data_IF_572185071140
#
_entry.id   IF_572185071140
#
_cell.length_a   1.000
_cell.length_b   1.000
_cell.length_c   1.000
_cell.angle_alpha   90.00
_cell.angle_beta   90.00
_cell.angle_gamma   90.00
#
_symmetry.space_group_name_H-M   'P 1'
#
loop_
_entity.id
_entity.type
_entity.pdbx_description
1 polymer ?
#
# COMPACT_ATOMS: atom_id res chain seq x y z
N UNK A 1 1.40 -33.17 6.33
CA UNK A 1 1.52 -31.59 5.85
C UNK A 1 2.14 -30.66 6.80
N UNK A 2 3.07 -29.73 6.40
CA UNK A 2 3.69 -29.98 7.42
C UNK A 2 3.84 -28.06 7.71
N UNK A 3 4.10 -27.21 8.61
CA UNK A 3 4.13 -25.96 9.22
C UNK A 3 3.77 -25.05 8.03
N UNK A 4 4.31 -25.19 7.22
CA UNK A 4 4.63 -24.19 6.27
C UNK A 4 3.37 -23.84 4.99
N UNK A 5 3.18 -25.00 5.33
CA UNK A 5 1.93 -25.38 4.06
C UNK A 5 0.68 -24.51 4.49
N UNK A 6 0.34 -24.87 5.86
CA UNK A 6 -0.44 -24.76 7.03
C UNK A 6 -0.74 -23.33 6.91
N UNK A 7 0.33 -22.25 7.41
CA UNK A 7 0.52 -20.97 7.11
C UNK A 7 0.21 -20.20 5.94
N UNK A 8 1.03 -21.44 4.82
CA UNK A 8 0.55 -20.16 3.14
C UNK A 8 -0.89 -20.65 3.25
N UNK A 9 -1.60 -21.53 3.95
CA UNK A 9 -2.91 -21.57 3.56
C UNK A 9 -3.64 -20.53 4.14
N UNK A 10 -3.66 -20.47 5.95
CA UNK A 10 -4.38 -19.40 6.13
C UNK A 10 -4.11 -18.19 5.80
N UNK A 11 -2.62 -17.63 5.12
CA UNK A 11 -2.83 -16.13 4.66
C UNK A 11 -3.77 -15.97 2.92
N UNK A 12 -3.32 -17.31 2.62
CA UNK A 12 -4.32 -17.32 0.92
C UNK A 12 -5.77 -16.95 1.01
N UNK A 13 -6.05 -17.38 2.75
CA UNK A 13 -7.31 -17.80 2.62
C UNK A 13 -7.81 -15.91 2.97
N UNK A 14 -6.82 -15.46 3.62
CA UNK A 14 -7.57 -13.87 4.57
C UNK A 14 -7.94 -12.98 3.51
N UNK A 15 -8.78 -12.01 4.15
CA UNK A 15 -8.75 -11.52 3.34
C UNK A 15 -7.79 -10.04 3.29
N UNK A 16 -7.43 -9.17 1.82
CA UNK A 16 -6.22 -8.35 1.69
C UNK A 16 -7.09 -7.12 0.81
N UNK A 17 -5.89 -6.66 0.76
CA UNK A 17 -5.45 -5.10 0.29
C UNK A 17 -4.26 -5.21 -0.61
N UNK A 18 -4.58 -4.93 -2.39
CA UNK A 18 -3.68 -3.93 -2.73
C UNK A 18 -3.23 -2.66 -2.31
N UNK A 19 -2.49 -2.30 -2.04
CA UNK A 19 -2.51 -1.16 -1.59
C UNK A 19 -1.14 -0.03 -2.13
N UNK A 20 -1.61 0.95 -2.24
CA UNK A 20 -0.99 2.54 -2.77
C UNK A 20 -0.51 3.20 -2.12
N UNK A 21 0.79 3.19 -1.77
CA UNK A 21 0.96 4.47 -0.62
C UNK A 21 1.99 5.57 -0.91
N UNK A 22 1.67 6.54 -1.08
CA UNK A 22 2.73 7.82 -1.67
C UNK A 22 3.59 8.06 -0.69
N UNK A 23 4.40 8.70 -1.24
CA UNK A 23 5.13 9.41 -0.46
C UNK A 23 6.09 10.90 -0.31
N UNK A 24 5.77 12.04 0.45
CA UNK A 24 6.33 12.79 0.27
C UNK A 24 4.95 13.61 -0.17
N UNK A 25 5.20 15.11 0.11
CA UNK A 25 3.89 16.30 -0.29
C UNK A 25 4.71 17.21 -0.90
N UNK A 26 4.44 17.40 -2.09
CA UNK A 26 3.25 16.46 -3.04
C UNK A 26 4.00 14.81 -3.13
N UNK A 27 2.84 14.39 -3.38
CA UNK A 27 3.61 13.24 -3.33
C UNK A 27 4.78 12.87 -4.59
N UNK A 28 5.78 12.18 -4.41
CA UNK A 28 6.68 12.15 -5.30
C UNK A 28 6.94 10.67 -6.06
N UNK A 29 6.53 9.71 -5.21
CA UNK A 29 6.74 8.27 -5.42
C UNK A 29 5.74 7.35 -4.90
N UNK A 30 5.16 6.30 -5.53
CA UNK A 30 3.76 5.61 -4.76
C UNK A 30 4.71 3.71 -4.78
N UNK A 31 4.32 3.36 -3.92
CA UNK A 31 4.76 1.56 -3.76
C UNK A 31 3.18 1.45 -3.61
N UNK A 32 3.92 0.40 -4.33
CA UNK A 32 2.51 -0.64 -4.97
C UNK A 32 2.76 -2.03 -4.22
N UNK A 33 1.59 -2.64 -3.23
CA UNK A 33 1.95 -3.56 -2.71
C UNK A 33 0.69 -4.59 -2.08
N UNK A 34 0.77 -5.53 -1.73
CA UNK A 34 -0.46 -6.45 -0.72
C UNK A 34 0.03 -6.30 0.90
N UNK A 35 -1.16 -6.92 1.38
CA UNK A 35 -1.25 -7.02 2.83
C UNK A 35 -2.56 -7.25 3.43
N UNK A 36 -2.81 -8.61 4.24
CA UNK A 36 -3.95 -9.01 4.85
C UNK A 36 -4.44 -7.43 5.59
N UNK A 37 -5.68 -7.68 5.19
CA UNK A 37 -6.32 -6.57 5.54
C UNK A 37 -6.11 -5.95 7.11
N UNK A 38 -6.08 -6.71 8.29
CA UNK A 38 -5.70 -6.39 9.33
C UNK A 38 -4.14 -6.30 9.82
N UNK A 39 -3.53 -6.42 8.82
CA UNK A 39 -2.08 -5.72 8.68
C UNK A 39 -2.08 -4.42 8.05
N UNK A 40 -2.81 -3.77 7.39
CA UNK A 40 -2.51 -2.80 6.74
C UNK A 40 -1.79 -1.15 7.42
N UNK A 41 -2.45 -1.04 8.81
CA UNK A 41 -1.74 -0.11 9.80
C UNK A 41 -0.29 -0.32 10.11
N UNK A 42 -0.09 -1.49 10.03
CA UNK A 42 1.21 -2.18 10.63
C UNK A 42 2.16 -1.95 9.34
N UNK A 43 1.43 -2.04 8.42
CA UNK A 43 2.72 -1.97 7.76
C UNK A 43 2.67 -0.49 7.03
N UNK A 44 2.18 0.00 7.00
CA UNK A 44 1.78 1.67 6.99
C UNK A 44 3.32 2.19 7.96
N UNK A 45 3.01 1.37 9.30
CA UNK A 45 3.85 1.54 10.32
C UNK A 45 5.51 1.46 9.78
N UNK A 46 5.69 0.35 8.76
CA UNK A 46 6.88 -0.26 9.02
C UNK A 46 7.59 0.26 7.61
N UNK A 47 6.88 0.69 6.85
CA UNK A 47 7.18 1.92 5.88
C UNK A 47 8.12 2.61 6.37
N UNK A 48 6.98 3.79 7.57
CA UNK A 48 7.26 5.08 7.77
C UNK A 48 8.41 4.88 8.25
N UNK A 49 8.56 3.99 9.69
CA UNK A 49 9.76 4.36 10.50
C UNK A 49 11.13 3.96 9.04
N UNK A 50 10.93 3.93 8.39
CA UNK A 50 12.59 3.56 7.61
C UNK A 50 12.31 4.64 6.63
N UNK A 51 11.34 5.74 6.27
CA UNK A 51 11.59 6.96 5.26
C UNK A 51 11.33 8.14 6.32
N UNK A 52 12.00 9.18 5.45
CA UNK A 52 12.00 10.16 5.88
C UNK A 52 10.81 11.16 5.51
N UNK A 53 10.09 10.57 4.02
CA UNK A 53 9.59 11.30 3.72
C UNK A 53 8.13 11.26 4.29
N UNK A 54 6.94 11.82 4.24
CA UNK A 54 5.55 11.23 5.21
C UNK A 54 4.63 10.70 4.33
N UNK A 55 4.59 9.51 4.36
CA UNK A 55 3.74 8.33 3.61
C UNK A 55 2.36 8.61 3.74
N UNK A 56 1.64 8.12 2.98
CA UNK A 56 -0.01 8.11 3.11
C UNK A 56 -0.81 7.69 2.67
N UNK A 57 -1.50 6.44 2.58
CA UNK A 57 -2.42 5.57 1.76
C UNK A 57 -3.39 6.31 0.69
N UNK A 58 -3.22 6.06 -0.48
CA UNK A 58 -3.98 6.39 -1.25
C UNK A 58 -4.99 6.49 -1.69
N UNK A 59 -5.04 4.91 -1.75
CA UNK A 59 -6.14 4.07 -1.84
C UNK A 59 -5.89 2.89 -1.70
N UNK A 60 -6.55 1.49 -1.51
CA UNK A 60 -6.36 0.39 -1.38
C UNK A 60 -7.51 -0.58 -2.53
N UNK A 61 -7.19 -1.61 -2.45
CA UNK A 61 -8.58 -2.32 -3.00
C UNK A 61 -8.44 -3.84 -2.41
N UNK A 62 -9.67 -3.96 -2.22
CA UNK A 62 -10.33 -4.99 -0.82
C UNK A 62 -10.14 -6.44 -1.66
N UNK A 63 -9.85 -7.68 -0.96
CA UNK A 63 -10.20 -8.63 -1.93
C UNK A 63 -10.83 -9.40 -0.61
N UNK A 64 -11.23 -9.79 -0.32
CA UNK A 64 -12.40 -10.61 0.74
C UNK A 64 -13.66 -11.64 0.11
N UNK A 65 -14.39 -11.02 -1.02
CA UNK A 65 -15.51 -12.53 -0.74
C UNK A 65 -15.60 -13.52 -2.10
N UNK A 66 -13.64 -13.95 -2.13
CA UNK A 66 -13.01 -15.35 -3.19
C UNK A 66 -13.09 -16.59 -1.73
N UNK A 67 -12.11 -17.20 -2.58
CA UNK A 67 -11.90 -18.30 -2.20
C UNK A 67 -10.39 -18.22 -1.53
N UNK A 68 -9.88 -17.72 -2.37
CA UNK A 68 -8.64 -17.12 -1.94
C UNK A 68 -8.22 -15.94 -2.22
N UNK A 69 -8.11 -14.44 -1.20
CA UNK A 69 -7.90 -13.34 -1.32
C UNK A 69 -7.33 -13.15 -1.82
N UNK A 70 -6.16 -13.50 -0.89
CA UNK A 70 -4.90 -12.33 -0.74
C UNK A 70 -4.34 -13.07 -2.33
N UNK A 71 -4.56 -14.54 -2.73
CA UNK A 71 -4.23 -14.97 -4.17
C UNK A 71 -4.43 -14.02 -5.07
N UNK A 72 -5.73 -13.06 -4.98
CA UNK A 72 -6.19 -12.56 -5.81
C UNK A 72 -5.28 -11.45 -5.67
N UNK A 73 -4.98 -11.04 -4.64
CA UNK A 73 -4.83 -9.63 -4.37
C UNK A 73 -3.36 -9.71 -5.07
N UNK A 74 -2.29 -10.82 -4.69
CA UNK A 74 -1.05 -10.29 -5.62
C UNK A 74 -0.74 -10.58 -7.10
N UNK A 75 -1.90 -11.46 -7.59
CA UNK A 75 -1.73 -11.77 -8.79
C UNK A 75 -2.72 -9.76 -9.84
N UNK A 76 -3.26 -9.24 -8.79
CA UNK A 76 -3.29 -7.96 -9.34
C UNK A 76 -2.36 -6.72 -9.03
N UNK A 77 -1.79 -6.82 -7.92
CA UNK A 77 -0.52 -6.13 -7.52
C UNK A 77 0.38 -6.64 -8.51
N UNK A 78 0.53 -7.22 -9.03
CA UNK A 78 1.88 -8.26 -10.19
C UNK A 78 1.57 -7.38 -11.54
N UNK A 79 -0.01 -7.80 -12.05
CA UNK A 79 -0.64 -6.91 -13.23
C UNK A 79 -0.13 -5.27 -12.96
N UNK A 80 -0.28 -4.76 -11.82
CA UNK A 80 -0.43 -2.96 -11.57
C UNK A 80 1.28 -3.13 -12.01
N UNK A 81 2.02 -3.71 -11.36
CA UNK A 81 3.21 -3.23 -11.23
C UNK A 81 4.19 -3.54 -13.00
N UNK A 82 3.72 -4.51 -13.29
CA UNK A 82 3.75 -4.65 -15.03
C UNK A 82 3.12 -3.23 -15.37
N UNK A 83 2.09 -3.14 -15.82
CA UNK A 83 1.52 -1.92 -16.47
C UNK A 83 2.27 -1.14 -16.19
N UNK A 84 2.65 -0.85 -14.89
CA UNK A 84 3.67 0.79 -14.86
C UNK A 84 5.13 0.95 -14.53
N UNK A 85 5.81 -0.46 -14.64
CA UNK A 85 6.97 -0.73 -15.11
C UNK A 85 7.79 0.20 -15.16
N UNK A 86 7.22 0.69 -16.20
CA UNK A 86 8.12 2.24 -16.82
C UNK A 86 8.34 3.49 -15.58
N UNK A 87 7.49 3.33 -14.87
CA UNK A 87 7.77 4.49 -14.06
C UNK A 87 8.44 3.85 -12.87
N UNK A 88 9.15 2.28 -12.45
CA UNK A 88 9.60 1.87 -11.62
C UNK A 88 10.59 2.36 -11.38
N UNK A 89 11.10 3.06 -9.82
CA UNK A 89 12.25 4.07 -9.77
C UNK A 89 14.08 3.49 -9.77
N UNK A 90 13.33 1.50 -9.48
CA UNK A 90 15.20 1.01 -9.42
C UNK A 90 14.74 -0.23 -10.08
N UNK A 91 15.74 -0.87 -10.49
CA UNK A 91 15.76 -1.65 -11.76
C UNK A 91 14.78 -3.44 -10.93
N UNK A 92 14.37 -3.85 -11.51
CA UNK A 92 13.60 -4.93 -10.91
C UNK A 92 14.61 -5.77 -10.17
N UNK A 93 14.12 -6.15 -9.36
CA UNK A 93 14.72 -7.30 -8.10
C UNK A 93 15.81 -6.59 -7.02
N UNK A 94 15.81 -5.17 -7.51
CA UNK A 94 16.48 -4.66 -6.38
C UNK A 94 15.74 -4.09 -4.91
N UNK A 95 16.02 -3.64 -3.63
CA UNK A 95 15.19 -3.64 -2.64
C UNK A 95 14.94 -1.67 -3.20
N UNK A 96 13.42 -1.53 -3.64
CA UNK A 96 12.80 -0.41 -3.36
C UNK A 96 12.15 -0.67 -5.03
N UNK A 97 12.10 -1.86 -5.63
CA UNK A 97 11.89 -1.78 -6.81
C UNK A 97 10.05 -2.11 -7.21
N UNK A 98 9.37 -2.12 -5.76
CA UNK A 98 7.87 -1.47 -5.65
C UNK A 98 7.77 -0.03 -5.46
N UNK A 99 8.25 0.56 -5.76
CA UNK A 99 8.46 1.81 -5.66
C UNK A 99 8.22 2.50 -7.13
N UNK A 100 7.43 3.31 -7.41
CA UNK A 100 7.24 4.01 -8.54
C UNK A 100 6.90 5.26 -8.63
N UNK A 101 7.47 6.38 -9.71
CA UNK A 101 8.10 7.07 -9.53
C UNK A 101 6.17 7.89 -10.48
N UNK A 102 5.32 8.49 -9.37
CA UNK A 102 4.10 9.28 -9.27
C UNK A 102 4.37 10.05 -11.36
N UNK A 103 2.96 9.56 -11.81
CA UNK A 103 2.42 10.41 -13.12
C UNK A 103 1.02 10.16 -13.05
N UNK A 104 0.61 11.36 -13.49
CA UNK A 104 -0.98 11.74 -14.02
C UNK A 104 -1.67 10.11 -13.89
N UNK A 105 -1.22 9.59 -15.15
CA UNK A 105 -1.52 8.56 -15.59
C UNK A 105 -1.68 7.20 -14.45
N UNK A 106 -0.89 7.24 -13.50
CA UNK A 106 -1.17 6.10 -12.47
C UNK A 106 -1.52 6.88 -11.12
N UNK A 107 -1.64 8.24 -11.08
CA UNK A 107 -2.78 8.31 -10.24
C UNK A 107 -4.18 8.66 -10.48
N UNK A 108 -4.05 8.52 -11.47
CA UNK A 108 -5.86 8.03 -12.22
C UNK A 108 -5.97 6.73 -12.49
N UNK A 109 -5.48 6.21 -12.48
CA UNK A 109 -6.01 4.47 -12.38
C UNK A 109 -6.20 4.48 -10.48
N UNK A 110 -5.30 4.66 -10.09
CA UNK A 110 -5.37 4.16 -8.44
C UNK A 110 -6.88 5.25 -8.42
N UNK A 111 -7.19 6.39 -8.79
CA UNK A 111 -8.25 6.97 -8.21
C UNK A 111 -9.67 6.00 -9.27
N UNK A 112 -8.80 5.46 -10.21
CA UNK A 112 -10.51 4.51 -10.79
C UNK A 112 -10.24 3.09 -10.42
N UNK A 113 -9.47 2.56 -9.64
CA UNK A 113 -9.36 1.40 -9.01
C UNK A 113 -9.99 1.71 -7.42
N UNK A 114 -9.46 1.91 -6.99
CA UNK A 114 -9.06 2.00 -5.64
C UNK A 114 -10.15 2.68 -5.00
N UNK A 115 -10.53 2.35 -3.38
CA UNK A 115 -10.95 2.90 -2.46
C UNK A 115 -10.34 3.76 -1.63
N UNK A 116 -10.90 4.88 -1.54
CA UNK A 116 -10.01 5.85 -0.23
C UNK A 116 -10.06 5.36 0.70
N UNK A 117 -8.78 5.37 1.35
CA UNK A 117 -8.93 4.74 3.37
C UNK A 117 -10.07 4.96 4.09
N UNK A 118 -10.50 6.31 3.76
CA UNK A 118 -11.48 6.69 4.43
C UNK A 118 -12.91 5.66 4.60
N UNK A 119 -13.50 5.56 3.61
CA UNK A 119 -14.12 4.55 3.19
C UNK A 119 -14.10 2.74 3.36
N UNK A 120 -13.13 2.84 4.29
CA UNK A 120 -12.68 1.54 4.79
C UNK A 120 -12.52 1.80 5.89
N UNK A 121 -12.48 2.90 6.64
CA UNK A 121 -12.47 2.67 8.15
C UNK A 121 -10.75 2.99 8.68
N UNK A 122 -9.81 2.99 7.65
CA UNK A 122 -8.44 3.26 7.50
C UNK A 122 -7.88 4.67 7.70
N UNK A 123 -6.72 4.71 8.72
CA UNK A 123 -6.45 6.02 8.44
C UNK A 123 -5.25 6.15 7.91
N UNK A 124 -4.98 6.75 6.39
CA UNK A 124 -4.52 7.20 5.79
C UNK A 124 -2.84 7.41 6.02
N UNK A 125 -2.74 8.19 7.61
CA UNK A 125 -1.29 8.49 7.61
C UNK A 125 -1.05 8.18 9.01
N UNK A 126 -0.23 7.98 9.34
CA UNK A 126 0.50 7.86 10.80
C UNK A 126 1.59 8.99 11.13
N UNK A 127 1.57 9.97 10.58
CA UNK A 127 2.77 11.48 10.39
C UNK A 127 1.62 12.44 10.59
N UNK A 128 0.15 11.93 11.01
CA UNK A 128 -0.46 13.31 11.22
C UNK A 128 -0.24 14.47 12.05
N UNK A 129 -0.20 15.46 12.21
CA UNK A 129 0.74 16.44 12.77
C UNK A 129 -0.33 15.90 14.04
N UNK A 130 -0.26 15.96 15.34
CA UNK A 130 -0.91 15.69 16.60
C UNK A 130 -1.36 17.22 16.26
N UNK A 131 -2.14 17.79 17.47
CA UNK A 131 -2.29 19.46 17.43
C UNK A 131 -1.00 20.12 18.37
N UNK A 132 -0.66 18.52 18.73
CA UNK A 132 0.72 19.20 19.48
C UNK A 132 1.62 19.60 18.40
N UNK A 133 1.62 18.74 17.77
CA UNK A 133 2.92 19.04 16.54
C UNK A 133 2.10 20.54 15.73
N UNK A 134 1.10 20.85 15.36
CA UNK A 134 0.92 21.72 15.00
C UNK A 134 0.67 22.45 16.04
N UNK A 135 1.21 22.03 16.96
CA UNK A 135 1.27 22.25 17.71
C UNK A 135 2.20 23.76 18.09
N UNK A 136 2.68 23.07 17.29
CA UNK A 136 3.11 23.50 17.58
C UNK A 136 2.77 24.38 17.00
N UNK A 137 1.96 24.48 17.34
CA UNK A 137 1.97 24.80 16.58
C UNK A 137 0.99 25.08 16.87
N UNK A 138 1.31 25.16 17.70
CA UNK A 138 1.13 25.18 17.80
C UNK A 138 0.88 25.47 18.85
N UNK A 139 0.88 25.66 18.83
CA UNK A 139 0.78 25.51 19.33
C UNK A 139 0.97 26.54 20.02
#
# INVERSE_FOLDING_TARGET
MNNKNLYQDEWEKSPGYVYFIGAGDPVKAVKIGVTRQKGMMQRLRHHQSSNHEPLRILAVIPFESTERPMRKAEKKEKELRTKFAHLQRFENGWVGSEWFTVSDVLLAEIDKIGIKPKERGIRDSIMIPGPGLDRQGGR
#
